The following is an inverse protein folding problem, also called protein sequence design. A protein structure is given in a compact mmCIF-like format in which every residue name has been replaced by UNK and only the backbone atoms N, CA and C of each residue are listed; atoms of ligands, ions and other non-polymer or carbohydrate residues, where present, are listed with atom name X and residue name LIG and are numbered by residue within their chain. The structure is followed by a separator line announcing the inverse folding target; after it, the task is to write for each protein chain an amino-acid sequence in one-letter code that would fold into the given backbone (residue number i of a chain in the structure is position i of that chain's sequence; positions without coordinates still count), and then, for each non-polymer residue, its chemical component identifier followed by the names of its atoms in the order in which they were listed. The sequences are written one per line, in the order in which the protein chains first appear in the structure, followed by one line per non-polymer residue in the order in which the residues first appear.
data_IF_155088487343
#
_entry.id   IF_155088487343
#
_cell.length_a   1.000
_cell.length_b   1.000
_cell.length_c   1.000
_cell.angle_alpha   90.00
_cell.angle_beta   90.00
_cell.angle_gamma   90.00
#
_symmetry.space_group_name_H-M   'P 1'
#
loop_
_entity.id
_entity.type
_entity.pdbx_description
1 polymer ?
#
# COMPACT_ATOMS: atom_id res chain seq x y z
N UNK A 1 5.26 4.76 -5.91
CA UNK A 1 3.89 3.92 -5.64
C UNK A 1 3.02 3.32 -6.64
N UNK A 2 2.55 4.51 -7.10
CA UNK A 2 1.01 4.57 -8.27
C UNK A 2 1.41 3.48 -9.00
N UNK A 3 3.00 3.93 -9.99
CA UNK A 3 3.66 2.78 -11.06
C UNK A 3 3.57 1.29 -10.74
N UNK A 4 3.87 1.14 -9.64
CA UNK A 4 4.15 -0.26 -8.97
C UNK A 4 2.84 -0.75 -8.76
N UNK A 5 1.56 -0.42 -8.15
CA UNK A 5 -0.17 -0.87 -8.23
C UNK A 5 -0.39 -0.96 -9.82
N UNK A 6 -0.20 -0.09 -10.77
CA UNK A 6 -0.54 -0.40 -12.07
C UNK A 6 0.24 -1.83 -12.63
N UNK A 7 1.24 -2.18 -12.36
CA UNK A 7 1.99 -2.99 -13.02
C UNK A 7 1.83 -4.62 -12.61
N UNK A 8 1.13 -4.19 -10.89
CA UNK A 8 0.63 -5.41 -10.04
C UNK A 8 -0.70 -6.24 -10.48
N UNK A 9 -0.59 -7.65 -10.83
CA UNK A 9 -1.52 -8.46 -11.47
C UNK A 9 -2.98 -8.57 -10.30
N UNK A 10 -3.76 -8.57 -10.33
CA UNK A 10 -5.38 -8.92 -9.57
C UNK A 10 -4.73 -9.94 -8.23
N UNK A 11 -5.35 -9.47 -7.68
CA UNK A 11 -4.56 -10.29 -6.09
C UNK A 11 -3.08 -10.34 -5.47
N UNK A 12 -2.55 -9.76 -6.76
CA UNK A 12 -0.68 -9.51 -6.10
C UNK A 12 -0.75 -8.78 -4.77
N UNK A 13 0.20 -8.98 -3.88
CA UNK A 13 0.25 -8.35 -2.92
C UNK A 13 1.88 -7.70 -2.50
N UNK A 14 1.97 -6.28 -2.25
CA UNK A 14 3.43 -5.57 -2.16
C UNK A 14 3.13 -5.17 -0.68
N UNK A 15 4.47 -4.49 -0.28
CA UNK A 15 4.69 -4.60 1.56
C UNK A 15 5.97 -3.66 0.76
N UNK A 16 5.74 -2.32 1.82
CA UNK A 16 6.71 -1.27 2.05
C UNK A 16 6.80 -0.52 3.18
N UNK A 17 7.94 -0.12 4.00
CA UNK A 17 8.11 0.56 4.77
C UNK A 17 8.21 1.84 4.26
N UNK A 18 7.48 2.86 5.27
CA UNK A 18 7.65 4.13 4.92
C UNK A 18 7.59 4.90 6.47
N UNK A 19 7.79 6.61 6.78
CA UNK A 19 7.70 6.81 7.93
C UNK A 19 5.90 7.22 8.02
N UNK A 20 5.27 7.43 9.35
CA UNK A 20 4.22 7.67 9.85
C UNK A 20 3.66 8.57 8.86
N UNK A 21 4.01 10.13 8.92
CA UNK A 21 3.45 11.07 8.21
C UNK A 21 2.95 10.83 6.42
N UNK A 22 4.06 9.37 6.54
CA UNK A 22 3.79 9.58 4.80
C UNK A 22 2.49 8.30 4.54
N UNK A 23 2.55 7.64 5.87
CA UNK A 23 1.56 6.50 6.38
C UNK A 23 -0.16 6.83 6.11
N UNK A 24 -0.34 8.09 6.54
CA UNK A 24 -1.59 9.11 6.77
C UNK A 24 -2.36 8.90 4.93
N UNK A 25 -0.98 9.40 4.33
CA UNK A 25 -1.49 9.68 3.15
C UNK A 25 -1.54 8.33 2.06
N UNK A 26 -1.23 7.71 2.26
CA UNK A 26 -0.98 6.59 1.44
C UNK A 26 -2.88 5.17 0.95
N UNK A 27 -3.68 5.82 1.90
CA UNK A 27 -5.01 5.14 1.33
C UNK A 27 -5.60 5.85 0.36
N UNK A 28 -5.52 7.14 0.23
CA UNK A 28 -5.90 7.79 -0.94
C UNK A 28 -5.08 7.24 -2.20
N UNK A 29 -3.66 7.48 -2.36
CA UNK A 29 -2.86 6.52 -3.15
C UNK A 29 -2.71 5.24 -3.94
N UNK A 30 -3.16 4.26 -2.68
CA UNK A 30 -3.42 3.16 -2.71
C UNK A 30 -4.96 2.79 -3.60
N UNK A 31 -5.82 3.61 -3.33
CA UNK A 31 -6.87 3.83 -3.64
C UNK A 31 -7.18 4.09 -5.06
N UNK A 32 -6.42 5.17 -5.64
CA UNK A 32 -6.28 5.51 -7.02
C UNK A 32 -5.64 4.85 -8.09
N UNK A 33 -4.99 3.76 -7.22
CA UNK A 33 -4.17 2.21 -8.04
C UNK A 33 -4.77 1.14 -8.36
N UNK A 34 -6.03 1.34 -8.07
CA UNK A 34 -6.92 -0.13 -7.87
C UNK A 34 -6.51 -0.44 -6.62
N UNK A 35 -6.00 -0.75 -6.11
CA UNK A 35 -5.35 -1.45 -4.34
C UNK A 35 -6.26 -1.08 -3.13
N UNK A 36 -5.97 -1.94 -2.52
CA UNK A 36 -6.68 -1.71 -1.24
C UNK A 36 -5.34 -2.35 -0.12
N UNK A 37 -5.34 -1.38 0.69
CA UNK A 37 -4.26 -1.70 2.31
C UNK A 37 -5.00 -2.69 3.10
N UNK A 38 -4.72 -3.99 3.24
CA UNK A 38 -4.85 -5.26 3.99
C UNK A 38 -4.24 -5.06 5.52
N UNK A 39 -3.41 -4.50 5.42
CA UNK A 39 -2.32 -4.51 6.92
C UNK A 39 -1.62 -3.26 6.88
N UNK A 40 -1.72 -2.74 8.30
CA UNK A 40 -0.71 -1.64 8.72
C UNK A 40 0.05 -2.20 10.12
N UNK A 41 1.61 -2.23 9.87
CA UNK A 41 2.14 -2.60 11.27
C UNK A 41 2.98 -1.44 11.69
N UNK A 42 2.74 -0.72 12.83
CA UNK A 42 3.35 0.48 13.18
C UNK A 42 4.65 -0.37 14.36
N UNK A 43 5.58 0.39 13.83
CA UNK A 43 7.22 0.01 14.12
C UNK A 43 8.11 0.91 14.86
N UNK A 44 8.77 1.13 15.72
CA UNK A 44 9.42 2.13 16.44
C UNK A 44 10.51 2.89 15.33
N UNK A 45 10.38 2.07 14.30
CA UNK A 45 11.46 2.46 13.21
C UNK A 45 10.41 3.08 12.08
N UNK A 46 9.32 2.83 11.93
CA UNK A 46 8.35 3.66 10.67
C UNK A 46 6.90 2.57 10.89
N UNK A 47 6.13 2.38 9.85
CA UNK A 47 4.95 1.64 9.18
C UNK A 47 5.22 0.99 8.20
N UNK A 48 5.02 -0.24 8.30
CA UNK A 48 4.86 -1.01 7.19
C UNK A 48 3.37 -1.33 6.36
N UNK A 49 3.14 -0.98 5.40
CA UNK A 49 1.94 -1.22 4.65
C UNK A 49 2.06 -2.44 3.91
N UNK A 50 1.10 -2.94 4.17
CA UNK A 50 0.61 -4.14 2.80
C UNK A 50 -0.88 -3.90 2.44
N UNK A 51 -0.50 -3.89 1.17
CA UNK A 51 -1.35 -3.48 -0.08
C UNK A 51 -1.40 -4.96 -0.89
N UNK A 52 -2.60 -4.91 -1.55
CA UNK A 52 -3.45 -5.58 -2.51
C UNK A 52 -3.81 -5.12 -3.45
N UNK A 53 -3.62 -5.86 -4.74
CA UNK A 53 -4.29 -5.10 -5.97
C UNK A 53 -5.55 -6.01 -6.49
N UNK A 54 -6.64 -5.07 -6.25
CA UNK A 54 -7.52 -5.42 -6.30
C UNK A 54 -8.31 -6.47 -7.22
N UNK A 55 -9.04 -7.23 -7.47
CA UNK A 55 -9.73 -7.99 -8.66
C UNK A 55 -10.82 -6.90 -9.51
N UNK A 56 -10.60 -6.90 -10.74
CA UNK A 56 -11.67 -6.02 -11.49
C UNK A 56 -13.01 -6.25 -11.21
#
# INVERSE_FOLDING_TARGET
MRARLSDMDAGQEFHFLCVEKMAEKMDRVVALGNGEIFNRDIRSYGVVISVRKKEP
#
